data_IF_806332005358
#
_entry.id   IF_806332005358
#
_cell.length_a   1.000
_cell.length_b   1.000
_cell.length_c   1.000
_cell.angle_alpha   90.00
_cell.angle_beta   90.00
_cell.angle_gamma   90.00
#
_symmetry.space_group_name_H-M   'P 1'
#
loop_
_entity.id
_entity.type
_entity.pdbx_description
1 polymer ?
#
# COMPACT_ATOMS: atom_id res chain seq x y z
N UNK A 1 11.71 10.00 -15.80
CA UNK A 1 11.87 8.32 -16.67
C UNK A 1 11.23 7.40 -15.85
N UNK A 2 11.38 7.23 -14.09
CA UNK A 2 10.12 6.63 -13.17
C UNK A 2 9.05 6.78 -13.44
N UNK A 3 8.70 8.01 -13.64
CA UNK A 3 7.13 8.01 -14.01
C UNK A 3 6.67 7.30 -14.23
N UNK A 4 6.83 7.33 -15.97
CA UNK A 4 5.44 5.64 -16.73
C UNK A 4 5.80 4.79 -15.71
N UNK A 5 6.78 3.72 -15.22
CA UNK A 5 6.66 3.18 -14.11
C UNK A 5 5.86 3.27 -12.94
N UNK A 6 5.81 4.65 -12.25
CA UNK A 6 5.16 4.71 -10.78
C UNK A 6 3.56 4.57 -10.96
N UNK A 7 3.24 5.62 -12.39
CA UNK A 7 2.02 5.70 -12.64
C UNK A 7 1.45 3.79 -13.21
N UNK A 8 2.09 2.97 -13.78
CA UNK A 8 1.83 1.99 -14.05
C UNK A 8 1.80 1.05 -12.96
N UNK A 9 2.71 0.78 -12.07
CA UNK A 9 2.86 0.37 -10.63
C UNK A 9 1.73 0.50 -9.87
N UNK A 10 1.23 2.12 -9.56
CA UNK A 10 0.25 2.41 -8.66
C UNK A 10 -1.17 2.16 -9.25
N UNK A 11 -1.31 2.56 -10.08
CA UNK A 11 -3.00 2.00 -11.30
C UNK A 11 -3.19 0.40 -11.49
N UNK A 12 -1.77 0.01 -11.91
CA UNK A 12 -2.11 -1.61 -11.63
C UNK A 12 -2.75 -2.11 -10.18
N UNK A 13 -1.90 -1.64 -9.28
CA UNK A 13 -1.50 -1.55 -7.71
C UNK A 13 -3.04 -1.79 -7.19
N UNK A 14 -3.47 -0.11 -7.12
CA UNK A 14 -5.00 0.66 -6.75
C UNK A 14 -5.75 -0.57 -7.32
N UNK A 15 -5.88 -0.82 -8.71
CA UNK A 15 -7.31 -1.69 -9.52
C UNK A 15 -7.24 -2.81 -8.26
N UNK A 16 -5.64 -3.74 -8.29
CA UNK A 16 -5.82 -4.25 -7.82
C UNK A 16 -6.80 -5.29 -6.25
N UNK A 17 -6.24 -3.83 -5.69
CA UNK A 17 -6.79 -3.67 -4.25
C UNK A 17 -8.10 -3.29 -4.51
N UNK A 18 -8.78 -2.41 -5.19
CA UNK A 18 -10.36 -1.84 -5.27
C UNK A 18 -11.28 -3.46 -5.85
N UNK A 19 -10.45 -4.12 -6.68
CA UNK A 19 -11.26 -5.66 -6.94
C UNK A 19 -11.31 -6.34 -6.52
N UNK A 20 -10.23 -6.28 -5.50
CA UNK A 20 -10.25 -7.45 -4.26
C UNK A 20 -10.98 -7.08 -2.79
N UNK A 21 -10.74 -5.87 -2.49
CA UNK A 21 -12.06 -5.47 -1.51
C UNK A 21 -13.45 -5.85 -2.12
N UNK A 22 -13.98 -5.80 -3.16
CA UNK A 22 -15.19 -5.89 -3.24
C UNK A 22 -15.34 -7.22 -3.33
N UNK A 23 -14.70 -8.13 -3.47
CA UNK A 23 -14.82 -9.37 -3.40
C UNK A 23 -14.87 -10.23 -2.46
N UNK A 24 -14.24 -9.98 -1.88
CA UNK A 24 -12.91 -10.41 0.10
C UNK A 24 -13.73 -9.65 1.22
N UNK A 25 -14.18 -8.26 0.86
CA UNK A 25 -14.79 -7.60 2.20
C UNK A 25 -13.97 -7.41 3.46
N UNK A 26 -12.75 -7.59 2.79
CA UNK A 26 -11.44 -7.50 4.43
C UNK A 26 -10.43 -6.70 3.92
N UNK A 27 -10.44 -5.87 4.97
CA UNK A 27 -9.16 -4.90 5.04
C UNK A 27 -7.68 -4.71 4.84
N UNK A 28 -7.58 -5.88 5.19
CA UNK A 28 -5.81 -5.82 4.94
C UNK A 28 -5.22 -6.74 3.47
N UNK A 29 -6.15 -7.94 3.42
CA UNK A 29 -5.70 -8.93 2.18
C UNK A 29 -5.45 -7.70 0.63
N UNK A 30 -7.03 -7.06 0.30
CA UNK A 30 -6.28 -6.51 -1.10
C UNK A 30 -5.25 -5.38 -0.76
N UNK A 31 -4.79 -5.00 0.38
CA UNK A 31 -3.58 -3.91 0.10
C UNK A 31 -2.53 -5.28 0.15
N UNK A 32 -2.43 -5.96 0.68
CA UNK A 32 -1.09 -6.73 1.01
C UNK A 32 -0.62 -7.30 -0.49
N UNK A 33 -2.04 -7.81 -1.46
CA UNK A 33 -1.93 -8.04 -2.75
C UNK A 33 -1.42 -7.21 -3.97
N UNK A 34 -1.65 -5.97 -3.47
CA UNK A 34 -1.63 -4.79 -4.20
C UNK A 34 -0.53 -4.28 -4.28
N UNK A 35 0.15 -4.49 -2.74
CA UNK A 35 1.39 -4.12 -2.78
C UNK A 35 2.49 -5.19 -3.37
N UNK A 36 1.91 -6.42 -3.31
CA UNK A 36 2.78 -7.42 -4.31
C UNK A 36 2.90 -7.05 -5.41
N UNK A 37 1.81 -6.53 -6.01
CA UNK A 37 1.78 -5.77 -7.45
C UNK A 37 2.80 -4.90 -7.79
N UNK A 38 2.21 -4.06 -7.20
CA UNK A 38 3.30 -2.42 -6.96
C UNK A 38 4.42 -3.26 -6.85
N UNK A 39 5.30 -3.59 -6.16
CA UNK A 39 6.19 -4.50 -5.52
C UNK A 39 7.11 -4.78 -7.44
N UNK A 40 5.93 -5.99 -7.47
CA UNK A 40 6.59 -7.01 -8.95
C UNK A 40 6.60 -5.77 -10.31
N UNK A 41 5.75 -4.94 -10.50
CA UNK A 41 5.84 -4.30 -11.22
C UNK A 41 7.02 -2.99 -11.40
N UNK A 42 7.16 -2.80 -10.39
CA UNK A 42 8.41 -1.51 -9.85
C UNK A 42 9.75 -2.27 -9.94
N UNK A 43 10.18 -3.19 -9.70
CA UNK A 43 10.83 -4.33 -9.79
C UNK A 43 11.04 -4.11 -11.11
N UNK A 44 10.31 -4.38 -11.77
CA UNK A 44 10.37 -5.38 -13.85
C UNK A 44 10.77 -3.95 -13.81
N UNK A 45 10.11 -2.82 -14.00
CA UNK A 45 10.54 -1.91 -14.20
C UNK A 45 11.64 -1.05 -14.44
N UNK A 46 12.12 -1.37 -13.41
CA UNK A 46 13.70 -1.00 -12.88
C UNK A 46 15.12 -1.73 -13.52
N UNK A 47 14.04 -2.63 -13.94
CA UNK A 47 15.30 -3.74 -14.91
C UNK A 47 15.23 -3.30 -16.02
N UNK A 48 14.34 -2.93 -16.85
CA UNK A 48 14.13 -1.94 -17.95
C UNK A 48 14.50 -0.78 -18.40
N UNK A 49 14.82 -0.07 -17.35
CA UNK A 49 14.83 1.18 -16.85
C UNK A 49 16.09 1.56 -15.96
N UNK A 50 17.34 1.02 -15.73
CA UNK A 50 18.11 1.13 -14.33
C UNK A 50 18.77 2.62 -13.84
N UNK A 51 18.23 3.52 -14.57
CA UNK A 51 18.70 4.82 -13.96
C UNK A 51 17.60 5.49 -12.86
N UNK A 52 16.36 4.71 -12.83
CA UNK A 52 15.54 5.36 -11.74
C UNK A 52 15.67 4.81 -10.20
N UNK A 53 15.64 5.45 -9.20
CA UNK A 53 15.21 5.09 -8.05
C UNK A 53 14.42 4.12 -7.95
N UNK A 54 14.07 2.54 -6.99
CA UNK A 54 13.52 1.91 -7.27
C UNK A 54 12.49 2.38 -5.61
N UNK A 55 13.21 3.08 -4.76
CA UNK A 55 12.34 3.33 -3.61
C UNK A 55 11.42 4.53 -4.39
N UNK A 56 11.84 5.36 -4.79
CA UNK A 56 10.67 6.40 -5.45
C UNK A 56 9.72 5.85 -6.24
N UNK A 57 10.02 4.97 -7.07
CA UNK A 57 8.47 4.21 -7.42
C UNK A 57 8.06 3.91 -6.74
N UNK A 58 8.54 3.02 -5.80
CA UNK A 58 7.50 2.24 -4.92
C UNK A 58 6.85 3.52 -3.53
N UNK A 59 7.70 4.32 -3.75
CA UNK A 59 6.48 5.37 -2.58
C UNK A 59 5.91 6.25 -3.41
N UNK A 60 5.94 6.43 -4.63
CA UNK A 60 4.94 6.52 -5.49
C UNK A 60 3.91 6.01 -5.71
N UNK A 61 4.34 4.87 -5.92
CA UNK A 61 2.87 3.77 -6.65
C UNK A 61 1.90 3.38 -5.20
N UNK A 62 2.63 3.40 -3.57
CA UNK A 62 2.31 2.81 -2.45
C UNK A 62 1.23 3.93 -2.20
N UNK A 63 1.51 5.08 -2.39
CA UNK A 63 1.09 6.15 -1.69
C UNK A 63 -0.64 5.77 -2.14
N UNK A 64 -1.51 5.47 -2.75
CA UNK A 64 -2.94 5.65 -3.00
C UNK A 64 -3.51 4.42 -2.23
N UNK A 65 -2.88 3.43 -1.43
CA UNK A 65 -3.32 2.38 -0.50
C UNK A 65 -2.64 2.68 0.47
N UNK A 66 -2.05 3.94 1.44
CA UNK A 66 -1.98 3.76 2.67
C UNK A 66 -3.10 4.15 3.18
N UNK A 67 -3.14 3.90 4.55
CA UNK A 67 -4.01 4.06 5.74
C UNK A 67 -4.45 5.25 6.10
N UNK A 68 -3.58 6.31 5.73
CA UNK A 68 -3.35 7.99 6.49
C UNK A 68 -4.76 8.27 6.84
N UNK A 69 -6.17 7.95 6.25
CA UNK A 69 -7.41 8.34 7.00
C UNK A 69 -7.85 7.59 8.16
N UNK A 70 -7.31 6.49 8.02
CA UNK A 70 -7.64 5.28 9.45
C UNK A 70 -6.97 5.79 10.60
N UNK A 71 -5.79 6.25 10.19
CA UNK A 71 -4.25 6.92 11.18
C UNK A 71 -5.39 8.12 11.83
N UNK A 72 -5.57 9.14 10.85
CA UNK A 72 -5.87 10.43 10.97
C UNK A 72 -7.36 10.50 11.77
N UNK A 73 -8.37 9.40 11.27
CA UNK A 73 -9.73 9.34 11.68
C UNK A 73 -9.42 8.67 13.29
N UNK A 74 -8.35 8.02 13.80
CA UNK A 74 -8.30 7.57 14.97
C UNK A 74 -7.64 8.42 15.83
N UNK A 75 -6.53 9.02 15.55
CA UNK A 75 -6.39 10.49 15.86
C UNK A 75 -7.44 10.99 16.43
N UNK A 76 -8.43 11.31 15.58
CA UNK A 76 -9.82 12.38 15.89
C UNK A 76 -10.63 12.15 16.69
N UNK A 77 -10.82 10.47 17.13
CA UNK A 77 -11.78 10.19 18.17
C UNK A 77 -10.98 10.01 19.49
N UNK A 78 -9.49 9.40 19.16
CA UNK A 78 -8.76 9.70 20.68
C UNK A 78 -9.23 10.96 21.29
N UNK A 79 -9.30 12.38 20.82
CA UNK A 79 -9.19 13.61 20.80
C UNK A 79 -10.80 13.78 21.60
N UNK A 80 -11.92 13.37 20.29
CA UNK A 80 -12.89 13.37 20.77
C UNK A 80 -13.47 12.08 21.99
N UNK A 81 -12.99 11.49 22.72
CA UNK A 81 -13.33 10.46 23.98
C UNK A 81 -13.62 9.10 23.33
N UNK A 82 -13.62 8.75 22.15
CA UNK A 82 -13.86 7.54 21.35
C UNK A 82 -13.10 6.57 21.66
N UNK A 83 -12.76 6.31 22.85
CA UNK A 83 -11.28 4.99 22.86
C UNK A 83 -11.35 3.67 22.14
N UNK A 84 -13.05 3.27 21.98
CA UNK A 84 -13.79 1.68 21.76
C UNK A 84 -12.66 1.95 20.13
N UNK A 85 -13.23 3.14 19.18
CA UNK A 85 -12.94 3.13 17.76
C UNK A 85 -11.71 3.67 17.66
N UNK A 86 -10.97 4.43 18.40
CA UNK A 86 -9.94 4.86 18.05
C UNK A 86 -8.91 3.30 18.16
N UNK A 87 -9.05 2.09 19.36
CA UNK A 87 -8.63 1.00 19.23
C UNK A 87 -8.37 0.44 17.89
N UNK A 88 -9.66 0.52 17.40
CA UNK A 88 -10.26 -0.46 16.60
C UNK A 88 -9.22 0.33 15.26
N UNK A 89 -9.43 1.29 14.51
CA UNK A 89 -9.28 2.29 13.40
C UNK A 89 -7.60 1.98 13.21
N UNK A 90 -6.82 2.20 14.92
CA UNK A 90 -5.41 2.04 14.77
C UNK A 90 -5.11 0.92 14.66
N UNK A 91 -5.81 -0.88 15.40
CA UNK A 91 -5.63 -2.15 14.95
C UNK A 91 -5.79 -1.87 13.52
N UNK A 92 -6.79 -1.48 12.82
CA UNK A 92 -6.37 -1.54 11.32
C UNK A 92 -5.69 -1.02 10.40
N UNK A 93 -5.07 -0.01 10.59
CA UNK A 93 -4.18 0.96 9.83
C UNK A 93 -2.81 0.42 10.61
N UNK A 94 -2.53 -0.55 11.41
CA UNK A 94 -1.28 -0.49 11.72
C UNK A 94 -1.37 -2.13 10.97
N UNK A 95 -2.71 -3.13 11.00
CA UNK A 95 -2.16 -4.26 10.32
C UNK A 95 -2.19 -3.81 9.15
N UNK A 96 -3.48 -3.14 8.18
CA UNK A 96 -3.12 -2.99 7.05
C UNK A 96 -1.52 -2.22 6.34
N UNK A 97 -0.81 -1.37 7.57
CA UNK A 97 0.39 -1.11 7.23
C UNK A 97 1.45 -1.98 7.23
N UNK A 98 1.27 -2.87 8.32
CA UNK A 98 2.36 -4.04 8.08
C UNK A 98 2.00 -5.10 6.70
N UNK A 99 1.13 -5.04 6.21
CA UNK A 99 0.53 -5.97 5.16
C UNK A 99 1.28 -5.56 3.49
N UNK A 100 1.16 -3.79 3.68
CA UNK A 100 1.97 -3.13 2.66
C UNK A 100 3.14 -3.64 2.52
N UNK A 101 3.87 -2.97 3.86
CA UNK A 101 5.21 -3.24 4.32
C UNK A 101 5.42 -5.06 4.01
N UNK A 102 5.10 -5.81 4.24
CA UNK A 102 5.43 -7.29 4.28
C UNK A 102 5.35 -7.32 2.47
N UNK A 103 4.17 -7.38 1.60
CA UNK A 103 3.79 -7.14 0.28
C UNK A 103 5.17 -6.95 -0.54
N UNK A 104 5.45 -5.44 0.03
CA UNK A 104 6.72 -4.97 -1.11
C UNK A 104 8.01 -5.59 -0.26
N UNK A 105 8.20 -5.80 0.65
CA UNK A 105 9.21 -6.32 0.76
C UNK A 105 9.39 -7.88 0.53
N UNK A 106 8.93 -8.07 0.73
CA UNK A 106 8.93 -9.64 0.17
C UNK A 106 9.46 -9.94 -1.18
N UNK A 107 9.14 -8.79 -2.40
CA UNK A 107 9.50 -8.91 -3.33
C UNK A 107 11.05 -7.91 -3.62
N UNK A 108 11.27 -7.36 -2.66
CA UNK A 108 12.92 -6.56 -2.73
C UNK A 108 13.38 -7.68 -2.12
N UNK A 109 13.35 -8.80 -1.54
CA UNK A 109 13.99 -10.03 -1.06
C UNK A 109 14.62 -10.38 -2.71
N UNK A 110 13.58 -10.70 -3.20
CA UNK A 110 14.00 -11.32 -4.72
C UNK A 110 15.24 -10.70 -5.34
N UNK A 111 15.22 -9.31 -5.71
CA UNK A 111 16.31 -8.49 -5.91
C UNK A 111 17.66 -8.81 -5.59
#
# INVERSE_FOLDING_TARGET
>A
IDTLTAILAGGLGYLVVEILDRKLHAQFIPEFVGSLVIGMIAVTGHHFIPNGDLATIIIAAVMPIVPGVFITNAIQDLFGGHMLMFTTKSLEALVTSFGIGAGVGSILIMV
#
